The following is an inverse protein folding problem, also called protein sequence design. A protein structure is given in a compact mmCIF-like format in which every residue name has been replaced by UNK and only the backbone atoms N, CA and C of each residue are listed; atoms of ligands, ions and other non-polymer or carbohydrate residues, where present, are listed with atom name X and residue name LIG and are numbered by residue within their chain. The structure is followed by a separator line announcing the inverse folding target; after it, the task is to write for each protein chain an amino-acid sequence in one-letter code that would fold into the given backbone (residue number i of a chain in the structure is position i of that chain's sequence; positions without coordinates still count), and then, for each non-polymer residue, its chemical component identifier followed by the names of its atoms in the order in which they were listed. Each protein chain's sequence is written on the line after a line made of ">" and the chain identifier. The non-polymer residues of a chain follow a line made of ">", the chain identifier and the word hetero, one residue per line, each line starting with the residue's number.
data_IF_123323320271
#
_entry.id   IF_123323320271
#
_cell.length_a   1.000
_cell.length_b   1.000
_cell.length_c   1.000
_cell.angle_alpha   90.00
_cell.angle_beta   90.00
_cell.angle_gamma   90.00
#
_symmetry.space_group_name_H-M   'P 1'
#
loop_
_entity.id
_entity.type
_entity.pdbx_description
1 polymer ?
#
# COMPACT_ATOMS: atom_id res chain seq x y z
N UNK A 1 14.93 14.39 25.80
CA UNK A 1 15.64 12.66 24.85
C UNK A 1 15.34 13.41 23.82
N UNK A 2 16.38 13.79 22.69
CA UNK A 2 16.25 13.78 21.43
C UNK A 2 15.66 12.38 21.13
N UNK A 3 15.00 13.03 19.92
CA UNK A 3 14.26 11.85 19.22
C UNK A 3 14.76 11.26 18.20
N UNK A 4 14.80 9.77 18.32
CA UNK A 4 15.87 8.81 17.56
C UNK A 4 15.38 9.04 16.33
N UNK A 5 16.20 9.23 15.15
CA UNK A 5 16.18 9.62 13.71
C UNK A 5 15.36 8.96 13.00
N UNK A 6 15.00 9.17 11.92
CA UNK A 6 13.87 7.97 11.13
C UNK A 6 14.74 6.87 10.06
N UNK A 7 13.61 6.10 9.78
CA UNK A 7 14.61 4.54 9.80
C UNK A 7 15.50 4.65 8.59
N UNK A 8 14.90 5.56 7.76
CA UNK A 8 15.29 6.15 6.19
C UNK A 8 16.88 6.71 6.03
N UNK A 9 17.07 7.12 7.22
CA UNK A 9 18.26 7.95 7.89
C UNK A 9 19.29 7.00 7.87
N UNK A 10 19.48 5.80 8.27
CA UNK A 10 20.64 5.31 8.91
C UNK A 10 21.90 4.54 7.59
N UNK A 11 22.73 5.43 7.58
CA UNK A 11 24.21 5.00 6.49
C UNK A 11 24.51 3.25 6.53
N UNK A 12 24.50 2.73 7.74
CA UNK A 12 24.60 1.44 8.31
C UNK A 12 24.03 0.27 7.82
N UNK A 13 24.06 -0.60 6.75
CA UNK A 13 23.68 -1.90 6.72
C UNK A 13 23.98 -3.33 7.41
N UNK A 14 23.90 -3.22 8.00
CA UNK A 14 24.18 -4.47 9.01
C UNK A 14 23.63 -5.94 7.89
N UNK A 15 25.35 -6.47 7.77
CA UNK A 15 24.58 -8.14 7.13
C UNK A 15 24.24 -9.24 8.14
N UNK A 16 23.49 -9.52 8.13
CA UNK A 16 22.77 -10.80 8.51
C UNK A 16 22.79 -12.03 7.69
N UNK A 17 23.43 -13.32 8.45
CA UNK A 17 22.91 -14.25 7.53
C UNK A 17 22.49 -15.06 8.59
N UNK A 18 21.90 -15.72 7.85
CA UNK A 18 20.57 -16.76 8.31
C UNK A 18 21.13 -18.29 7.74
N UNK A 19 20.81 -19.06 8.20
CA UNK A 19 20.61 -20.31 7.41
C UNK A 19 19.14 -20.98 6.99
N UNK A 20 19.24 -21.65 6.61
CA UNK A 20 17.71 -22.00 5.48
C UNK A 20 16.05 -21.52 6.44
N UNK A 21 16.75 -22.54 7.51
CA UNK A 21 15.18 -22.63 8.49
C UNK A 21 14.93 -21.50 9.15
N UNK A 22 16.07 -20.94 9.59
CA UNK A 22 15.63 -19.25 9.46
C UNK A 22 15.36 -18.26 8.99
N UNK A 23 15.74 -18.15 7.83
CA UNK A 23 15.14 -17.79 6.33
C UNK A 23 13.66 -17.98 6.18
N UNK A 24 13.46 -18.90 6.22
CA UNK A 24 12.32 -19.34 6.03
C UNK A 24 11.30 -18.92 7.20
N UNK A 25 11.94 -18.83 8.31
CA UNK A 25 11.04 -18.10 9.78
C UNK A 25 11.11 -16.72 9.75
N UNK A 26 11.97 -16.07 8.94
CA UNK A 26 11.87 -14.83 9.21
C UNK A 26 11.19 -14.17 8.09
N UNK A 27 11.01 -14.82 7.10
CA UNK A 27 10.23 -14.41 5.53
C UNK A 27 8.89 -14.49 6.06
N UNK A 28 8.27 -15.52 6.81
CA UNK A 28 6.92 -16.37 7.24
C UNK A 28 6.61 -14.70 8.29
N UNK A 29 7.30 -14.06 9.04
CA UNK A 29 7.30 -13.26 10.28
C UNK A 29 7.01 -12.23 9.86
N UNK A 30 7.69 -11.52 8.80
CA UNK A 30 7.88 -10.51 7.85
C UNK A 30 6.34 -10.31 7.22
N UNK A 31 6.03 -11.24 6.48
CA UNK A 31 4.64 -11.38 5.80
C UNK A 31 3.50 -11.20 6.50
N UNK A 32 3.64 -11.80 8.10
CA UNK A 32 2.23 -11.67 8.67
C UNK A 32 2.12 -10.62 9.48
N UNK A 33 3.41 -9.90 9.64
CA UNK A 33 3.59 -8.44 9.59
C UNK A 33 3.24 -7.21 8.64
N UNK A 34 3.00 -7.92 7.54
CA UNK A 34 2.38 -7.22 5.78
C UNK A 34 4.07 -6.05 6.03
N UNK A 35 5.03 -6.39 6.81
CA UNK A 35 6.20 -5.73 6.32
C UNK A 35 7.18 -6.38 5.21
N UNK A 36 8.04 -5.51 4.75
CA UNK A 36 9.55 -6.34 4.29
C UNK A 36 10.31 -7.29 5.12
N UNK A 37 11.35 -8.16 4.67
CA UNK A 37 12.02 -8.82 5.39
C UNK A 37 12.81 -7.26 6.01
N UNK A 38 13.51 -6.85 5.30
CA UNK A 38 14.53 -5.45 6.26
C UNK A 38 13.79 -4.74 7.01
N UNK A 39 12.40 -4.74 7.06
CA UNK A 39 11.61 -3.63 7.82
C UNK A 39 12.11 -4.31 9.47
N UNK A 40 11.19 -5.97 8.81
CA UNK A 40 10.81 -6.67 9.93
C UNK A 40 12.30 -6.79 10.85
N UNK A 41 13.55 -7.25 10.25
CA UNK A 41 14.80 -7.11 10.69
C UNK A 41 14.97 -5.52 11.40
N UNK A 42 15.20 -4.71 10.88
CA UNK A 42 15.16 -3.28 11.66
C UNK A 42 14.26 -2.86 12.81
N UNK A 43 13.06 -3.10 12.94
CA UNK A 43 12.18 -3.35 14.01
C UNK A 43 12.41 -4.53 14.79
N UNK A 44 13.15 -5.79 14.95
CA UNK A 44 13.33 -6.69 15.54
C UNK A 44 15.22 -6.47 16.34
N UNK A 45 15.85 -5.92 16.05
CA UNK A 45 16.97 -5.26 15.97
C UNK A 45 17.25 -4.22 16.68
N UNK A 46 15.85 -3.21 16.57
CA UNK A 46 15.92 -2.08 17.60
C UNK A 46 14.31 -2.50 18.94
N UNK A 47 14.06 -3.78 19.27
CA UNK A 47 13.81 -3.82 20.07
C UNK A 47 11.99 -2.83 20.04
N UNK A 48 11.45 -2.17 19.04
CA UNK A 48 10.52 -2.04 18.94
C UNK A 48 9.47 -2.72 18.07
N UNK A 49 8.43 -3.09 19.10
CA UNK A 49 6.86 -3.40 18.74
C UNK A 49 6.89 -2.61 17.71
N UNK A 50 6.16 -1.99 16.64
CA UNK A 50 5.81 -1.56 15.58
C UNK A 50 3.95 -1.27 15.90
N UNK A 51 3.79 -0.64 16.31
CA UNK A 51 2.15 -0.19 16.47
C UNK A 51 2.04 0.40 15.21
N UNK A 52 0.70 -0.47 14.36
CA UNK A 52 -0.12 -0.12 13.42
C UNK A 52 -0.65 0.42 13.76
N UNK A 53 -0.99 1.98 13.43
CA UNK A 53 -2.03 2.89 13.41
C UNK A 53 -2.96 2.40 12.57
N UNK A 54 -4.13 2.08 13.43
CA UNK A 54 -5.38 2.11 12.59
C UNK A 54 -5.64 3.44 12.02
N UNK A 55 -6.18 3.18 10.45
CA UNK A 55 -6.55 4.00 9.66
C UNK A 55 -7.70 4.84 10.83
N UNK A 56 -7.91 6.26 10.89
CA UNK A 56 -8.77 6.86 11.11
C UNK A 56 -10.46 6.52 10.38
N UNK A 57 -11.62 6.90 10.66
CA UNK A 57 -12.70 6.53 10.42
C UNK A 57 -12.61 7.16 8.38
N UNK A 58 -12.08 8.75 8.55
CA UNK A 58 -11.85 9.23 7.40
C UNK A 58 -11.04 8.74 6.53
N UNK A 59 -10.49 8.20 6.40
CA UNK A 59 -9.07 7.36 5.89
C UNK A 59 -9.70 6.03 5.26
N UNK A 60 -10.53 5.86 6.32
CA UNK A 60 -11.32 4.19 5.72
C UNK A 60 -12.29 5.04 5.04
N UNK A 61 -13.55 5.54 5.53
CA UNK A 61 -13.73 6.22 4.10
C UNK A 61 -13.15 6.42 2.96
N UNK A 62 -12.36 7.22 2.75
CA UNK A 62 -11.23 7.42 1.34
C UNK A 62 -10.66 5.69 1.04
N UNK A 63 -10.36 5.18 1.34
CA UNK A 63 -10.37 3.74 1.42
C UNK A 63 -11.32 3.01 0.56
N UNK A 64 -12.18 3.13 0.87
CA UNK A 64 -13.45 2.49 0.68
C UNK A 64 -13.69 3.35 -0.75
N UNK A 65 -14.57 4.73 -0.80
CA UNK A 65 -14.31 5.48 -2.26
C UNK A 65 -13.18 4.96 -3.27
N UNK A 66 -12.11 4.80 -3.25
CA UNK A 66 -11.03 4.25 -3.65
C UNK A 66 -11.28 3.19 -4.66
N UNK A 67 -11.33 2.18 -3.62
CA UNK A 67 -11.83 0.63 -4.02
C UNK A 67 -13.23 0.63 -4.76
N UNK A 68 -14.19 1.71 -4.62
CA UNK A 68 -15.16 1.70 -5.75
C UNK A 68 -15.28 2.39 -6.84
N UNK A 69 -14.03 3.58 -7.27
CA UNK A 69 -13.53 3.60 -8.52
C UNK A 69 -12.78 2.71 -8.67
N UNK A 70 -12.31 2.02 -8.51
CA UNK A 70 -11.47 0.97 -9.13
C UNK A 70 -12.14 -0.20 -9.41
N UNK A 71 -13.27 -0.43 -9.14
CA UNK A 71 -14.41 -1.14 -9.49
C UNK A 71 -15.23 -0.84 -10.75
N UNK A 72 -15.55 0.12 -10.49
CA UNK A 72 -16.45 1.12 -11.45
C UNK A 72 -15.20 1.05 -12.89
N UNK A 73 -14.10 1.29 -12.64
CA UNK A 73 -12.92 1.32 -13.89
C UNK A 73 -12.90 0.17 -14.33
N UNK A 74 -13.05 -0.98 -13.76
CA UNK A 74 -12.98 -2.69 -14.23
C UNK A 74 -14.29 -2.54 -15.17
N UNK A 75 -15.43 -2.04 -14.24
CA UNK A 75 -16.51 -2.34 -14.83
C UNK A 75 -16.63 -1.56 -16.36
N UNK A 76 -16.51 -0.47 -16.66
CA UNK A 76 -16.06 -0.40 -18.03
C UNK A 76 -15.18 -0.60 -18.64
N UNK A 77 -14.24 -1.36 -18.32
CA UNK A 77 -13.40 -1.86 -19.47
C UNK A 77 -13.93 -3.34 -19.81
N UNK A 78 -15.00 -3.57 -19.00
CA UNK A 78 -16.05 -5.17 -19.40
C UNK A 78 -16.88 -4.31 -20.66
N UNK A 79 -17.63 -3.54 -20.18
CA UNK A 79 -18.76 -2.74 -20.98
C UNK A 79 -18.17 -2.09 -22.27
N UNK A 80 -16.56 -1.53 -22.40
CA UNK A 80 -15.76 -1.41 -23.74
C UNK A 80 -15.94 -2.56 -24.41
N UNK A 81 -15.52 -3.91 -23.86
CA UNK A 81 -15.02 -5.21 -24.56
C UNK A 81 -16.82 -6.00 -25.18
N UNK A 82 -17.65 -5.26 -24.40
CA UNK A 82 -18.96 -6.06 -24.81
C UNK A 82 -20.16 -5.33 -26.09
N UNK A 83 -19.21 -4.11 -26.71
CA UNK A 83 -19.15 -3.33 -27.85
C UNK A 83 -20.72 -2.07 -27.45
N UNK A 84 -21.15 -2.33 -26.28
CA UNK A 84 -22.37 -1.32 -25.81
C UNK A 84 -21.61 0.14 -25.76
N UNK A 85 -20.95 0.55 -26.12
CA UNK A 85 -21.06 1.92 -25.72
C UNK A 85 -19.93 2.85 -26.06
N UNK A 86 -20.48 3.95 -27.04
CA UNK A 86 -19.24 4.64 -27.66
C UNK A 86 -18.13 4.87 -26.43
N UNK A 87 -17.02 4.73 -27.82
CA UNK A 87 -15.85 5.27 -27.60
C UNK A 87 -15.28 6.22 -26.69
N UNK A 88 -16.29 7.39 -27.50
CA UNK A 88 -16.62 8.70 -26.85
C UNK A 88 -16.65 8.86 -25.11
N UNK A 89 -17.97 8.17 -25.03
CA UNK A 89 -17.99 8.06 -23.40
C UNK A 89 -17.40 7.26 -22.60
N UNK A 90 -16.80 6.28 -22.97
CA UNK A 90 -15.92 5.70 -22.21
C UNK A 90 -14.68 6.38 -21.78
N UNK A 91 -13.71 6.98 -23.00
CA UNK A 91 -12.71 8.07 -22.39
C UNK A 91 -13.11 8.82 -21.72
N UNK A 92 -14.67 9.48 -21.72
CA UNK A 92 -14.77 10.99 -21.01
C UNK A 92 -15.48 10.10 -19.74
N UNK A 93 -15.85 9.06 -19.28
CA UNK A 93 -16.06 8.92 -17.60
C UNK A 93 -14.66 7.65 -16.97
N UNK A 94 -13.97 7.78 -18.24
CA UNK A 94 -12.50 6.79 -17.61
C UNK A 94 -11.17 7.97 -16.84
N UNK A 95 -12.03 9.37 -18.20
CA UNK A 95 -10.98 10.57 -17.52
C UNK A 95 -11.59 11.09 -16.13
N UNK A 96 -12.67 11.32 -15.89
CA UNK A 96 -13.58 12.15 -14.78
C UNK A 96 -13.03 10.94 -13.80
N UNK A 97 -12.91 9.36 -13.60
CA UNK A 97 -12.47 8.48 -12.92
C UNK A 97 -11.12 8.64 -12.22
N UNK A 98 -10.21 8.97 -13.05
CA UNK A 98 -8.80 9.17 -12.95
C UNK A 98 -8.73 10.47 -12.75
N UNK A 99 -9.43 11.44 -12.69
CA UNK A 99 -9.21 12.74 -11.97
C UNK A 99 -10.03 12.22 -10.04
N UNK A 100 -11.19 11.53 -10.01
CA UNK A 100 -11.66 11.38 -8.92
C UNK A 100 -11.11 10.56 -7.96
N UNK A 101 -10.01 9.51 -8.66
CA UNK A 101 -9.11 8.72 -7.85
C UNK A 101 -8.09 9.38 -7.70
N UNK A 102 -7.16 10.22 -8.30
CA UNK A 102 -6.47 11.02 -7.77
C UNK A 102 -6.25 11.60 -6.87
N UNK A 103 -8.05 12.76 -6.90
CA UNK A 103 -8.15 13.58 -5.81
C UNK A 103 -8.25 12.86 -4.46
N UNK A 104 -8.68 11.84 -4.40
CA UNK A 104 -9.12 10.72 -3.19
C UNK A 104 -7.53 10.48 -2.89
N UNK A 105 -6.27 10.01 -3.62
CA UNK A 105 -5.11 9.19 -3.56
C UNK A 105 -4.43 10.86 -2.69
N UNK A 106 -4.61 11.82 -3.10
CA UNK A 106 -3.83 12.92 -2.49
C UNK A 106 -4.59 13.47 -1.27
N UNK A 107 -5.40 12.97 -0.54
CA UNK A 107 -6.35 13.53 0.51
C UNK A 107 -5.46 11.85 1.16
N UNK A 108 -4.74 10.99 0.96
CA UNK A 108 -4.76 9.85 1.40
C UNK A 108 -3.07 10.03 2.13
N UNK A 109 -2.48 10.78 1.30
CA UNK A 109 -1.20 10.94 1.80
C UNK A 109 -0.56 12.18 2.87
#
# INVERSE_FOLDING_TARGET
>A
MARKPSLEKRTNKPQICFSDSELTVAERNAREARMTLSEWGRFRMAEVQPMRLKPTPEAEEMLKGLAAVQQISKNLDLLAKEGNVSDEILMMVRTELMAAGQLISKGLK
#
